data_IF_764714659895
#
_entry.id   IF_764714659895
#
_cell.length_a   1.000
_cell.length_b   1.000
_cell.length_c   1.000
_cell.angle_alpha   90.00
_cell.angle_beta   90.00
_cell.angle_gamma   90.00
#
_symmetry.space_group_name_H-M   'P 1'
#
loop_
_entity.id
_entity.type
_entity.pdbx_description
1 polymer ?
#
# COMPACT_ATOMS: atom_id res chain seq x y z
N UNK A 1 3.93 -12.12 11.24
CA UNK A 1 3.52 -10.66 11.54
C UNK A 1 2.76 -10.51 10.93
N UNK A 2 1.53 -9.44 11.12
CA UNK A 2 0.42 -8.54 10.74
C UNK A 2 0.79 -7.48 9.72
N UNK A 3 0.40 -7.74 8.19
CA UNK A 3 1.28 -6.38 7.28
C UNK A 3 -0.02 -5.87 6.65
N UNK A 4 0.13 -4.33 7.02
CA UNK A 4 -1.06 -3.44 6.16
C UNK A 4 -0.14 -3.42 4.76
N UNK A 5 -0.39 -3.63 3.84
CA UNK A 5 0.02 -2.49 2.70
C UNK A 5 -0.68 -1.30 1.73
N UNK A 6 -0.17 -0.52 1.31
CA UNK A 6 -1.04 0.73 1.07
C UNK A 6 -0.20 1.00 -0.33
N UNK A 7 -0.65 1.49 -1.34
CA UNK A 7 0.03 1.30 -3.21
C UNK A 7 -0.95 2.06 -3.68
N UNK A 8 -0.64 2.55 -5.25
CA UNK A 8 -1.81 2.91 -6.25
C UNK A 8 -2.47 1.78 -6.45
N UNK A 9 -3.94 2.28 -6.47
CA UNK A 9 -5.17 2.02 -6.55
C UNK A 9 -5.43 1.44 -8.16
N UNK A 10 -4.33 1.78 -9.19
CA UNK A 10 -4.80 2.11 -10.34
C UNK A 10 -3.71 1.10 -10.94
N UNK A 11 -2.41 1.11 -10.58
CA UNK A 11 -1.47 0.29 -10.70
C UNK A 11 -0.75 -0.89 -10.14
N UNK A 12 -0.90 -1.99 -10.94
CA UNK A 12 -0.41 -3.47 -9.60
C UNK A 12 0.86 -3.38 -9.79
N UNK A 13 1.82 -3.47 -11.02
CA UNK A 13 3.24 -3.68 -11.28
C UNK A 13 3.44 -5.18 -10.11
N UNK A 14 2.85 -6.07 -10.61
CA UNK A 14 2.32 -7.29 -10.14
C UNK A 14 3.89 -8.10 -9.43
N UNK A 15 5.20 -7.76 -10.26
CA UNK A 15 6.49 -8.51 -9.95
C UNK A 15 6.65 -8.05 -8.67
N UNK A 16 6.40 -6.49 -9.03
CA UNK A 16 7.13 -5.41 -7.83
C UNK A 16 6.82 -6.13 -6.85
N UNK A 17 5.73 -5.80 -6.69
CA UNK A 17 4.58 -6.60 -5.45
C UNK A 17 5.00 -7.51 -4.85
N UNK A 18 5.02 -8.55 -5.66
CA UNK A 18 5.33 -10.06 -5.30
C UNK A 18 6.83 -10.09 -5.51
N UNK A 19 7.97 -9.56 -5.55
CA UNK A 19 9.18 -9.62 -5.07
C UNK A 19 9.15 -9.01 -3.89
N UNK A 20 8.87 -7.95 -3.19
CA UNK A 20 8.58 -7.20 -2.19
C UNK A 20 8.33 -8.23 -0.81
N UNK A 21 7.23 -8.43 -1.27
CA UNK A 21 6.50 -9.47 -0.26
C UNK A 21 7.12 -10.47 -0.03
N UNK A 22 7.94 -10.99 -1.06
CA UNK A 22 8.12 -12.81 -0.92
C UNK A 22 9.74 -12.46 0.10
N UNK A 23 10.61 -10.84 -0.24
CA UNK A 23 11.65 -10.58 0.66
C UNK A 23 10.88 -10.03 2.07
N UNK A 24 9.98 -9.95 2.47
CA UNK A 24 9.25 -9.59 3.89
C UNK A 24 9.01 -10.88 4.34
N UNK A 25 8.00 -11.75 3.56
CA UNK A 25 8.11 -13.10 4.19
C UNK A 25 9.16 -13.84 4.38
N UNK A 26 10.14 -14.14 3.33
CA UNK A 26 11.52 -14.16 3.96
C UNK A 26 12.35 -13.82 5.04
N UNK A 27 12.29 -12.66 5.69
CA UNK A 27 12.56 -12.17 6.66
C UNK A 27 11.82 -12.51 8.09
N UNK A 28 10.77 -12.31 7.62
CA UNK A 28 9.74 -12.09 8.63
C UNK A 28 8.18 -12.52 8.32
N UNK A 29 8.11 -14.00 8.74
CA UNK A 29 6.85 -14.42 7.95
C UNK A 29 5.45 -13.70 8.26
N UNK A 30 4.84 -13.51 6.99
CA UNK A 30 3.71 -13.02 6.58
C UNK A 30 2.72 -13.82 7.33
N UNK A 31 1.88 -13.28 8.30
CA UNK A 31 0.72 -14.72 8.46
C UNK A 31 -0.60 -13.98 7.97
N UNK A 32 -0.81 -12.40 8.00
CA UNK A 32 -1.80 -11.86 7.62
C UNK A 32 -1.50 -10.42 7.03
N UNK A 33 -2.36 -10.42 5.78
CA UNK A 33 -1.74 -9.29 4.79
C UNK A 33 -2.82 -8.21 5.01
N UNK A 34 -3.08 -7.00 5.32
CA UNK A 34 -4.52 -6.24 5.29
C UNK A 34 -3.92 -5.35 4.47
N UNK A 35 -5.02 -5.41 3.64
CA UNK A 35 -5.38 -3.87 2.54
C UNK A 35 -6.80 -3.53 2.60
N UNK A 36 -6.81 -1.81 2.02
CA UNK A 36 -8.29 -1.26 1.73
C UNK A 36 -8.94 -1.12 0.89
N UNK A 37 -8.12 -1.73 -0.39
CA UNK A 37 -8.14 -1.25 -1.70
C UNK A 37 -8.74 -2.73 -2.62
N UNK A 38 -9.70 -2.48 -3.97
CA UNK A 38 -9.49 -3.90 -4.55
C UNK A 38 -9.02 -4.16 -5.64
N UNK A 39 -8.35 -2.67 -6.42
CA UNK A 39 -7.15 -2.69 -7.38
C UNK A 39 -5.68 -2.49 -7.20
N UNK A 40 -5.08 -2.35 -8.43
CA UNK A 40 -3.96 -1.49 -8.33
C UNK A 40 -2.96 -2.99 -7.50
N UNK A 41 -2.16 -2.31 -6.64
CA UNK A 41 -1.40 -3.01 -6.04
C UNK A 41 -2.36 -3.71 -4.50
N UNK A 42 -3.53 -3.69 -4.45
CA UNK A 42 -4.03 -4.47 -3.44
C UNK A 42 -4.40 -6.04 -4.27
N UNK A 43 -4.64 -5.78 -5.15
CA UNK A 43 -5.02 -6.65 -6.35
C UNK A 43 -3.60 -7.67 -6.31
N UNK A 44 -2.20 -6.82 -6.88
CA UNK A 44 -1.37 -7.98 -6.50
C UNK A 44 -1.11 -8.94 -5.41
N UNK A 45 -0.95 -7.64 -4.58
CA UNK A 45 -0.84 -8.60 -3.57
C UNK A 45 -1.78 -9.65 -2.82
N UNK A 46 -2.70 -9.54 -3.32
CA UNK A 46 -3.79 -10.72 -3.06
C UNK A 46 -3.60 -12.08 -3.39
N UNK A 47 -3.01 -11.93 -5.10
CA UNK A 47 -2.60 -12.73 -5.98
C UNK A 47 -1.58 -13.39 -5.24
N UNK A 48 -0.57 -12.62 -4.63
CA UNK A 48 0.51 -13.44 -3.91
C UNK A 48 0.36 -13.76 -2.74
N UNK A 49 -0.46 -12.93 -1.82
CA UNK A 49 -0.72 -14.00 -0.84
C UNK A 49 -1.53 -15.19 -0.92
N UNK A 50 -2.01 -15.04 -1.82
CA UNK A 50 -2.92 -16.84 -2.49
C UNK A 50 -2.59 -17.81 -2.57
N UNK A 51 -0.90 -17.65 -3.26
CA UNK A 51 0.01 -18.17 -3.53
C UNK A 51 1.03 -18.79 -2.31
N UNK A 52 1.04 -17.66 -1.73
CA UNK A 52 2.08 -18.20 -0.30
C UNK A 52 1.16 -18.57 0.74
N UNK A 53 0.29 -18.97 0.76
CA UNK A 53 -0.94 -19.68 1.78
C UNK A 53 -1.10 -18.44 3.25
N UNK A 54 -0.98 -17.06 2.54
CA UNK A 54 -1.02 -16.09 3.67
C UNK A 54 -2.41 -15.38 3.72
N UNK A 55 -3.35 -15.44 5.12
CA UNK A 55 -4.60 -15.08 5.16
C UNK A 55 -4.76 -13.22 4.72
N UNK A 56 -5.69 -13.02 4.00
CA UNK A 56 -6.31 -11.78 3.47
C UNK A 56 -7.62 -11.19 4.65
N UNK A 57 -7.35 -10.03 5.22
CA UNK A 57 -8.16 -9.11 5.57
C UNK A 57 -8.38 -7.71 4.97
N UNK A 58 -9.77 -7.52 4.62
CA UNK A 58 -10.20 -6.35 3.68
C UNK A 58 -10.56 -5.42 4.69
N UNK A 59 -10.37 -4.12 4.50
CA UNK A 59 -11.24 -3.31 5.03
C UNK A 59 -11.48 -1.96 3.98
N UNK A 60 -12.71 -2.36 3.42
CA UNK A 60 -13.09 -1.27 2.32
C UNK A 60 -13.50 0.10 2.75
N UNK A 61 -13.22 1.38 2.50
CA UNK A 61 -13.51 2.60 2.38
C UNK A 61 -15.73 3.05 2.60
N UNK A 62 -15.80 3.58 3.43
CA UNK A 62 -17.27 3.26 3.87
C UNK A 62 -17.85 4.49 2.63
N UNK A 63 -17.61 4.79 1.53
CA UNK A 63 -17.63 5.51 0.83
C UNK A 63 -19.37 6.87 1.02
N UNK A 64 -20.33 6.18 1.24
CA UNK A 64 -21.61 6.05 1.43
C UNK A 64 -21.57 7.44 2.77
N UNK A 65 -20.99 6.43 3.89
CA UNK A 65 -20.92 7.17 5.41
C UNK A 65 -20.42 8.48 4.82
N UNK A 66 -18.94 8.09 4.75
CA UNK A 66 -18.12 9.33 4.78
C UNK A 66 -17.34 10.18 3.76
N UNK A 67 -18.05 9.63 2.44
CA UNK A 67 -17.50 10.54 0.96
C UNK A 67 -16.24 10.55 0.84
N UNK A 68 -15.89 11.56 0.68
CA UNK A 68 -14.38 11.81 0.16
C UNK A 68 -13.42 11.72 1.45
N UNK A 69 -13.81 12.05 2.20
CA UNK A 69 -12.88 11.20 3.47
C UNK A 69 -12.90 9.91 4.08
N UNK A 70 -13.24 8.85 3.25
CA UNK A 70 -13.60 7.59 3.60
C UNK A 70 -12.35 6.53 3.85
N UNK A 71 -11.36 7.08 2.81
CA UNK A 71 -10.44 6.17 2.66
C UNK A 71 -9.35 6.70 3.55
N UNK A 72 -9.74 8.18 4.42
CA UNK A 72 -8.45 8.34 5.32
C UNK A 72 -9.36 7.78 7.01
N UNK A 73 -10.78 8.06 7.18
CA UNK A 73 -11.11 7.08 8.10
C UNK A 73 -11.04 5.90 7.87
N UNK A 74 -11.22 5.28 6.63
CA UNK A 74 -10.38 3.48 7.17
C UNK A 74 -9.00 3.74 7.08
N UNK A 75 -7.69 3.77 6.65
CA UNK A 75 -6.28 4.17 7.44
C UNK A 75 -6.59 4.10 8.40
N UNK A 76 -7.00 5.02 9.75
CA UNK A 76 -6.76 4.84 10.73
C UNK A 76 -7.95 3.71 11.47
N UNK A 77 -8.86 4.07 11.20
CA UNK A 77 -9.26 2.54 11.57
C UNK A 77 -8.43 0.93 11.34
N UNK A 78 -8.70 0.70 10.31
CA UNK A 78 -7.55 -0.16 9.87
C UNK A 78 -6.35 -0.71 10.80
N UNK A 79 -6.00 0.58 10.88
CA UNK A 79 -4.07 0.54 11.96
C UNK A 79 -4.83 0.23 13.42
N UNK A 80 -5.95 0.93 13.75
CA UNK A 80 -6.03 0.90 15.13
C UNK A 80 -6.72 -0.59 15.33
N UNK A 81 -7.59 -1.10 14.72
CA UNK A 81 -8.26 -2.49 14.67
C UNK A 81 -7.34 -3.63 14.11
N UNK A 82 -6.36 -3.46 13.15
CA UNK A 82 -6.19 -4.66 12.93
C UNK A 82 -4.49 -4.85 13.23
N UNK A 83 -4.01 -4.02 14.35
CA UNK A 83 -3.10 -3.86 14.76
C UNK A 83 -1.79 -4.60 14.20
N UNK A 84 -1.39 -3.88 13.23
CA UNK A 84 -0.03 -4.32 12.21
C UNK A 84 1.18 -4.47 12.45
N UNK A 85 2.01 -4.75 12.53
CA UNK A 85 3.63 -5.27 12.95
C UNK A 85 4.25 -4.16 12.17
N UNK A 86 3.96 -4.27 10.86
CA UNK A 86 4.87 -3.37 9.59
C UNK A 86 3.36 -2.91 8.70
N UNK A 87 3.76 -1.31 8.22
CA UNK A 87 3.14 -1.36 7.13
C UNK A 87 4.42 -1.13 5.75
N UNK A 88 3.56 -1.77 4.78
CA UNK A 88 4.54 -1.62 3.68
C UNK A 88 3.78 -0.91 2.70
N UNK A 89 4.42 0.32 2.09
CA UNK A 89 3.90 1.37 1.54
C UNK A 89 4.64 1.32 0.08
N UNK A 90 3.59 0.64 -1.17
CA UNK A 90 3.71 0.40 -2.20
C UNK A 90 3.94 2.50 -3.31
N UNK A 91 4.46 2.08 -4.22
CA UNK A 91 4.29 4.07 -4.85
C UNK A 91 2.96 4.25 -4.92
N UNK A 92 2.38 4.96 -4.68
CA UNK A 92 1.02 5.49 -4.50
C UNK A 92 0.62 7.00 -4.79
N UNK A 93 -0.89 7.56 -4.38
CA UNK A 93 -0.98 8.86 -4.87
C UNK A 93 -1.45 9.47 -2.97
N UNK A 94 -2.04 10.06 -2.79
CA UNK A 94 -2.23 10.91 -1.24
C UNK A 94 -3.01 9.62 -0.32
N UNK A 95 -3.64 9.10 -0.88
CA UNK A 95 -4.54 7.98 0.48
C UNK A 95 -3.34 7.13 0.99
N UNK A 96 -1.82 6.76 0.17
CA UNK A 96 -0.98 6.06 0.84
C UNK A 96 -0.34 7.07 1.45
N UNK A 97 0.11 8.11 0.93
CA UNK A 97 1.02 9.01 1.88
C UNK A 97 -0.09 9.45 3.15
N UNK A 98 -1.16 9.33 3.24
CA UNK A 98 -1.69 9.46 4.54
C UNK A 98 -1.68 8.04 5.23
N UNK A 99 -1.76 7.53 4.70
CA UNK A 99 -1.55 6.00 5.15
C UNK A 99 -0.03 5.54 6.39
N UNK A 100 0.73 6.16 5.39
CA UNK A 100 2.37 6.77 6.36
C UNK A 100 2.11 7.43 7.59
N UNK A 101 1.88 8.59 7.24
CA UNK A 101 1.62 9.35 7.90
C UNK A 101 0.67 8.83 9.58
N UNK A 102 -0.28 8.18 9.26
CA UNK A 102 -1.12 7.60 10.16
C UNK A 102 -0.09 6.49 10.71
N UNK A 103 0.65 5.87 10.19
CA UNK A 103 1.46 4.12 10.96
C UNK A 103 2.49 5.13 11.56
N UNK A 104 3.11 6.55 11.12
CA UNK A 104 4.22 6.83 11.60
C UNK A 104 4.05 7.56 12.73
N UNK A 105 2.57 8.47 12.89
CA UNK A 105 1.98 8.56 14.39
C UNK A 105 1.88 7.77 15.14
N UNK A 106 1.12 6.75 15.10
CA UNK A 106 0.76 5.30 15.75
C UNK A 106 2.29 4.32 16.27
N UNK A 107 3.64 5.31 15.95
CA UNK A 107 4.69 4.66 16.15
C UNK A 107 4.78 3.01 15.81
N UNK A 108 4.45 3.01 14.29
CA UNK A 108 4.19 1.72 13.47
C UNK A 108 5.96 1.64 12.53
N UNK A 109 6.41 0.50 12.28
CA UNK A 109 7.91 0.54 11.64
C UNK A 109 6.83 0.42 10.17
N UNK A 110 7.72 0.99 9.24
CA UNK A 110 7.05 1.45 8.04
C UNK A 110 8.01 1.11 6.82
N UNK A 111 8.25 0.14 5.88
CA UNK A 111 8.72 -0.16 4.81
C UNK A 111 8.36 0.11 3.71
N UNK A 112 9.39 1.38 3.00
CA UNK A 112 8.74 2.16 1.68
C UNK A 112 9.64 1.47 0.72
N UNK A 113 8.74 1.38 -0.28
CA UNK A 113 9.08 0.95 -1.86
C UNK A 113 9.45 2.30 -2.83
N UNK A 114 10.75 2.37 -3.07
CA UNK A 114 11.23 3.39 -3.65
C UNK A 114 10.12 3.60 -5.32
N UNK A 115 10.16 5.05 -5.31
CA UNK A 115 9.30 4.93 -7.03
C UNK A 115 10.41 4.65 -8.41
N UNK A 116 11.78 4.71 -7.96
CA UNK A 116 12.63 4.51 -8.95
C UNK A 116 12.48 2.42 -9.26
N UNK A 117 11.56 2.08 -8.40
CA UNK A 117 11.88 0.22 -8.57
C UNK A 117 10.56 0.72 -9.32
N UNK A 118 9.83 1.17 -9.27
CA UNK A 118 8.25 0.68 -10.42
C UNK A 118 8.83 0.49 -12.33
N UNK A 119 8.27 -0.72 -12.67
CA UNK A 119 8.99 -0.47 -14.00
C UNK A 119 8.82 0.65 -14.95
N UNK A 120 9.29 0.99 -15.63
CA UNK A 120 8.68 2.46 -16.68
C UNK A 120 7.87 2.10 -17.15
N UNK A 121 7.68 0.65 -17.95
CA UNK A 121 6.66 0.66 -18.88
C UNK A 121 4.98 0.66 -18.19
N UNK A 122 4.82 0.38 -16.66
CA UNK A 122 3.78 0.37 -15.89
C UNK A 122 3.49 1.77 -16.21
N UNK A 123 4.48 3.00 -15.92
CA UNK A 123 4.03 4.35 -15.95
C UNK A 123 3.60 5.15 -17.04
N UNK A 124 4.25 4.41 -18.26
CA UNK A 124 3.83 4.38 -19.93
C UNK A 124 2.06 4.02 -20.41
N UNK A 125 1.65 2.68 -19.64
CA UNK A 125 0.50 2.07 -20.16
C UNK A 125 -0.53 3.22 -19.53
N UNK A 126 -0.19 4.21 -18.60
CA UNK A 126 -1.16 4.99 -18.27
C UNK A 126 -1.54 6.03 -18.94
N UNK A 127 -0.79 6.27 -19.46
CA UNK A 127 -0.83 7.83 -20.56
C UNK A 127 -1.47 7.52 -21.55
N UNK A 128 -1.73 5.78 -21.64
CA UNK A 128 -3.02 5.95 -23.22
C UNK A 128 -4.36 5.76 -22.61
N UNK A 129 -4.55 6.00 -21.09
CA UNK A 129 -5.94 5.88 -20.68
C UNK A 129 -6.53 7.02 -20.88
N UNK A 130 -8.11 6.99 -20.75
CA UNK A 130 -8.79 8.33 -21.20
C UNK A 130 -8.55 9.00 -19.75
N UNK A 131 -8.27 10.60 -20.62
CA UNK A 131 -7.88 11.58 -19.25
C UNK A 131 -7.88 11.91 -17.89
N UNK A 132 -7.84 11.01 -16.78
CA UNK A 132 -8.21 10.93 -15.59
C UNK A 132 -7.79 12.37 -15.16
N UNK A 133 -8.26 13.33 -13.99
CA UNK A 133 -7.93 14.18 -13.60
C UNK A 133 -6.85 13.89 -12.58
N UNK A 134 -6.02 15.43 -12.32
CA UNK A 134 -4.90 15.07 -11.32
C UNK A 134 -3.20 15.06 -11.63
N UNK A 135 -2.70 15.82 -11.94
CA UNK A 135 -1.09 15.82 -11.82
C UNK A 135 -1.10 16.83 -11.05
N UNK A 136 -0.40 16.37 -9.72
CA UNK A 136 0.43 17.80 -8.87
C UNK A 136 1.28 17.03 -7.93
N UNK A 137 2.51 16.62 -8.61
CA UNK A 137 3.95 17.49 -7.68
C UNK A 137 4.41 16.16 -6.95
N UNK A 138 5.20 15.41 -6.87
CA UNK A 138 6.30 14.88 -5.84
C UNK A 138 7.29 15.60 -5.36
N UNK A 139 7.78 14.99 -4.45
CA UNK A 139 8.72 15.21 -2.95
C UNK A 139 8.59 16.51 -2.02
N UNK A 140 8.59 15.97 -0.61
CA UNK A 140 9.16 16.18 -0.08
C UNK A 140 9.38 15.47 1.11
N UNK A 141 10.73 14.60 1.15
CA UNK A 141 11.21 13.38 2.02
C UNK A 141 10.86 14.46 3.42
N UNK A 142 10.08 14.10 3.97
CA UNK A 142 10.29 13.61 5.75
C UNK A 142 10.89 12.55 6.20
N UNK A 143 12.18 12.50 6.99
CA UNK A 143 13.15 10.97 7.62
C UNK A 143 11.90 10.56 8.12
N UNK A 144 11.80 9.54 7.42
CA UNK A 144 10.79 8.19 8.15
C UNK A 144 12.06 7.85 8.63
N UNK A 145 12.05 6.82 10.00
CA UNK A 145 12.82 5.67 9.90
C UNK A 145 12.43 4.70 9.20
N UNK A 146 13.28 4.26 8.07
CA UNK A 146 13.19 3.65 7.05
C UNK A 146 13.95 2.61 7.28
N UNK A 147 13.19 1.53 7.68
CA UNK A 147 14.03 0.45 7.85
C UNK A 147 14.76 -0.34 6.51
N UNK A 148 16.02 -0.24 6.50
CA UNK A 148 16.71 -0.53 4.96
C UNK A 148 16.83 -2.00 5.92
N UNK A 149 16.37 -2.80 5.26
CA UNK A 149 16.28 -4.50 5.45
C UNK A 149 16.24 -5.30 4.42
#
# INVERSE_FOLDING_TARGET
MRLVIGGSGHLEYRDLVSFELAKLHRRCRVMVLIHGGLGGVCAAAEDWARRAGVHVVRYPPNWVRYGKTAEAVRNRFMLKDARPDLVAAFPGGPHTLDLVRCALRARLAVYEVPERDVPAQTILDRADGPPGRDRSNGLRSQRAIVLHI
#
